data_IF_463557620238
#
_entry.id   IF_463557620238
#
_cell.length_a   1.000
_cell.length_b   1.000
_cell.length_c   1.000
_cell.angle_alpha   90.00
_cell.angle_beta   90.00
_cell.angle_gamma   90.00
#
_symmetry.space_group_name_H-M   'P 1'
#
loop_
_entity.id
_entity.type
_entity.pdbx_description
1 polymer ?
#
# COMPACT_ATOMS: atom_id res chain seq x y z
N UNK A 1 -50.67 21.23 16.07
CA UNK A 1 -50.61 19.62 16.89
C UNK A 1 -50.26 19.00 15.63
N UNK A 2 -48.96 18.26 16.29
CA UNK A 2 -48.60 16.58 15.86
C UNK A 2 -47.48 16.64 16.30
N UNK A 3 -47.07 15.76 17.24
CA UNK A 3 -45.71 15.37 17.83
C UNK A 3 -44.71 14.76 16.81
N UNK A 4 -43.59 15.38 17.08
CA UNK A 4 -42.80 14.97 16.27
C UNK A 4 -41.54 14.13 17.67
N UNK A 5 -41.86 12.85 17.55
CA UNK A 5 -41.06 11.77 17.92
C UNK A 5 -39.23 11.98 17.76
N UNK A 6 -38.57 12.24 18.26
CA UNK A 6 -36.99 12.77 17.99
C UNK A 6 -36.59 11.39 18.99
N UNK A 7 -36.27 10.43 18.18
CA UNK A 7 -35.74 9.11 18.67
C UNK A 7 -33.54 9.27 18.30
N UNK A 8 -33.33 10.08 18.75
CA UNK A 8 -31.70 10.33 18.84
C UNK A 8 -31.64 8.83 19.65
N UNK A 9 -31.17 8.01 18.63
CA UNK A 9 -30.49 6.66 19.04
C UNK A 9 -28.93 7.09 19.58
N UNK A 10 -28.33 7.11 21.09
CA UNK A 10 -26.90 7.45 21.33
C UNK A 10 -26.45 5.70 20.75
N UNK A 11 -25.45 6.17 19.71
CA UNK A 11 -24.65 4.88 19.86
C UNK A 11 -23.51 5.55 20.71
N UNK A 12 -23.35 5.15 21.79
CA UNK A 12 -22.38 5.04 22.71
C UNK A 12 -21.31 4.16 22.03
N UNK A 13 -19.97 4.89 21.06
CA UNK A 13 -18.80 3.97 20.79
C UNK A 13 -17.96 4.11 22.43
N UNK A 14 -17.90 2.45 23.19
CA UNK A 14 -17.53 1.96 23.86
C UNK A 14 -15.86 1.64 23.65
N UNK A 15 -15.60 2.81 24.15
CA UNK A 15 -13.93 2.80 23.72
C UNK A 15 -13.01 1.95 24.83
N UNK A 16 -13.46 0.65 24.38
CA UNK A 16 -12.48 -0.21 25.28
C UNK A 16 -12.20 -1.70 24.12
N UNK A 17 -11.20 -1.36 23.94
CA UNK A 17 -10.29 -2.88 23.22
C UNK A 17 -9.15 -2.70 22.27
N UNK A 18 -8.09 -1.98 22.06
CA UNK A 18 -6.98 -2.21 21.43
C UNK A 18 -6.55 -3.63 21.49
N UNK A 19 -7.14 -5.00 20.85
CA UNK A 19 -6.71 -5.80 20.96
C UNK A 19 -5.35 -5.43 19.63
N UNK A 20 -4.31 -5.78 20.38
CA UNK A 20 -2.95 -6.17 19.15
C UNK A 20 -2.95 -6.99 18.46
N UNK A 21 -3.18 -7.01 16.93
CA UNK A 21 -3.39 -8.19 16.20
C UNK A 21 -2.58 -9.33 17.02
N UNK A 22 -3.39 -10.31 17.04
CA UNK A 22 -2.18 -11.47 17.59
C UNK A 22 -1.14 -11.69 16.56
N UNK A 23 0.34 -11.70 16.88
CA UNK A 23 1.49 -12.26 16.40
C UNK A 23 1.38 -13.62 15.35
N UNK A 24 -0.22 -14.26 15.08
CA UNK A 24 -0.26 -15.22 14.03
C UNK A 24 0.48 -15.42 12.99
N UNK A 25 1.50 -16.50 13.02
CA UNK A 25 2.27 -17.38 11.95
C UNK A 25 1.63 -17.36 10.90
N UNK A 26 2.07 -17.20 9.27
CA UNK A 26 1.20 -17.16 8.36
C UNK A 26 0.66 -18.89 8.11
N UNK A 27 1.32 -19.53 9.18
CA UNK A 27 0.61 -21.13 9.29
C UNK A 27 -0.37 -21.85 9.49
N UNK A 28 -0.63 -20.82 10.60
CA UNK A 28 -2.20 -20.62 11.54
C UNK A 28 -3.09 -20.10 10.54
N UNK A 29 -2.51 -18.94 9.35
CA UNK A 29 -3.76 -18.53 9.01
C UNK A 29 -4.88 -19.58 7.53
N UNK A 30 -3.08 -20.37 7.38
CA UNK A 30 -3.65 -21.46 6.09
C UNK A 30 -4.49 -22.47 6.42
N UNK A 31 -4.12 -22.80 7.92
CA UNK A 31 -4.61 -23.89 8.61
C UNK A 31 -6.10 -23.87 8.75
N UNK A 32 -6.43 -22.50 9.76
CA UNK A 32 -8.04 -21.91 9.42
C UNK A 32 -8.88 -21.98 8.14
N UNK A 33 -8.25 -21.57 6.97
CA UNK A 33 -8.55 -20.99 5.79
C UNK A 33 -9.07 -22.78 5.06
N UNK A 34 -7.84 -24.14 5.37
CA UNK A 34 -8.44 -25.16 5.09
C UNK A 34 -9.08 -25.71 5.79
N UNK A 35 -9.82 -25.29 7.28
CA UNK A 35 -11.24 -25.57 7.50
C UNK A 35 -12.69 -25.09 7.22
N UNK A 36 -12.08 -23.90 6.33
CA UNK A 36 -13.76 -23.69 5.88
C UNK A 36 -14.36 -24.20 4.77
N UNK A 37 -15.47 -24.86 4.91
CA UNK A 37 -15.91 -26.11 4.38
C UNK A 37 -16.74 -25.14 3.52
N UNK A 38 -17.22 -24.49 3.39
CA UNK A 38 -18.59 -23.92 3.02
C UNK A 38 -17.99 -23.04 1.35
N UNK A 39 -18.22 -23.34 0.54
CA UNK A 39 -18.04 -22.00 -0.63
C UNK A 39 -18.17 -20.77 -0.38
N UNK A 40 -19.69 -20.27 0.05
CA UNK A 40 -19.68 -18.77 0.23
C UNK A 40 -18.80 -18.35 1.07
N UNK A 41 -18.81 -18.95 1.98
CA UNK A 41 -17.59 -18.69 2.94
C UNK A 41 -15.90 -17.79 2.39
N UNK A 42 -15.86 -19.45 1.43
CA UNK A 42 -14.32 -19.09 0.49
C UNK A 42 -14.49 -17.89 -0.04
N UNK A 43 -16.04 -17.78 -0.97
CA UNK A 43 -15.95 -16.65 -1.70
C UNK A 43 -15.89 -15.07 -0.87
N UNK A 44 -16.26 -14.91 -0.11
CA UNK A 44 -16.56 -13.80 0.82
C UNK A 44 -15.26 -13.59 1.14
N UNK A 45 -14.51 -14.43 1.80
CA UNK A 45 -12.95 -14.27 2.35
C UNK A 45 -12.16 -13.80 1.27
N UNK A 46 -11.98 -14.37 -0.12
CA UNK A 46 -11.59 -14.13 -1.49
C UNK A 46 -12.10 -12.97 -1.51
N UNK A 47 -13.14 -12.42 -1.58
CA UNK A 47 -13.34 -11.07 -1.77
C UNK A 47 -12.95 -10.10 -0.90
N UNK A 48 -13.19 -10.36 0.29
CA UNK A 48 -12.27 -9.59 1.38
C UNK A 48 -11.01 -9.50 1.36
N UNK A 49 -10.28 -10.09 0.95
CA UNK A 49 -8.32 -10.12 0.98
C UNK A 49 -8.39 -9.20 -0.51
N UNK A 50 -9.13 -9.20 -1.45
CA UNK A 50 -9.22 -8.63 -3.00
C UNK A 50 -9.45 -7.13 -2.14
N UNK A 51 -10.47 -6.84 -1.75
CA UNK A 51 -10.58 -5.16 -1.07
C UNK A 51 -9.53 -4.94 -0.11
N UNK A 52 -8.80 -5.54 0.80
CA UNK A 52 -7.65 -5.51 1.16
C UNK A 52 -6.47 -5.10 0.50
N UNK A 53 -6.04 -6.04 -0.77
CA UNK A 53 -5.31 -5.37 -1.89
C UNK A 53 -5.63 -3.89 -2.20
N UNK A 54 -6.93 -3.45 -3.02
CA UNK A 54 -7.45 -2.38 -3.41
C UNK A 54 -7.12 -1.30 -1.92
N UNK A 55 -7.17 -1.30 -1.06
CA UNK A 55 -7.29 -0.32 0.13
C UNK A 55 -5.93 -0.54 -0.06
N UNK A 56 -4.70 -1.04 -0.02
CA UNK A 56 -3.41 -0.92 0.05
C UNK A 56 -3.03 0.26 -1.41
N UNK A 57 -3.08 0.00 -2.05
CA UNK A 57 -3.37 0.65 -3.13
C UNK A 57 -3.41 1.95 -3.27
N UNK A 58 -4.73 2.49 -2.84
CA UNK A 58 -5.82 3.75 -2.78
C UNK A 58 -4.68 4.18 -1.43
N UNK A 59 -4.48 3.79 -0.66
CA UNK A 59 -3.82 4.42 0.45
C UNK A 59 -2.61 4.74 -0.30
N UNK A 60 -1.63 3.98 -1.03
CA UNK A 60 -0.43 4.59 -1.58
C UNK A 60 -0.70 5.58 -2.59
N UNK A 61 -1.79 5.37 -3.24
CA UNK A 61 -1.75 6.67 -4.26
C UNK A 61 -2.28 7.89 -3.62
N UNK A 62 -3.24 7.81 -3.08
CA UNK A 62 -3.16 8.90 -2.27
C UNK A 62 -2.15 9.83 -1.37
N UNK A 63 -0.97 8.62 -0.62
CA UNK A 63 0.03 9.02 0.03
C UNK A 63 0.73 9.96 -1.22
N UNK A 64 1.08 9.45 -2.46
CA UNK A 64 1.94 9.80 -3.01
C UNK A 64 1.46 10.82 -3.51
N UNK A 65 0.02 11.13 -4.43
CA UNK A 65 -0.52 12.71 -4.72
C UNK A 65 -0.12 13.74 -3.79
N UNK A 66 -0.30 13.24 -1.97
CA UNK A 66 0.09 14.18 -0.89
C UNK A 66 1.13 14.60 -1.20
N UNK A 67 2.32 13.37 -1.20
CA UNK A 67 3.45 14.03 -1.64
C UNK A 67 4.13 14.68 -2.85
N UNK A 68 3.76 14.46 -3.88
CA UNK A 68 3.81 15.15 -4.87
C UNK A 68 3.62 16.57 -4.82
N UNK A 69 2.20 17.00 -4.34
CA UNK A 69 1.75 18.56 -3.63
C UNK A 69 2.97 19.03 -2.57
N UNK A 70 3.45 18.56 -1.96
CA UNK A 70 4.16 18.84 -0.85
C UNK A 70 5.33 19.27 -1.69
N UNK A 71 6.03 18.13 -2.27
CA UNK A 71 7.45 18.54 -2.90
C UNK A 71 7.40 19.16 -4.00
N UNK A 72 6.11 19.83 -4.95
CA UNK A 72 6.05 20.69 -5.34
C UNK A 72 5.81 22.23 -4.98
N UNK A 73 5.33 22.23 -3.80
CA UNK A 73 5.25 23.18 -2.96
C UNK A 73 6.60 23.82 -2.09
N UNK A 74 7.52 22.73 -1.89
CA UNK A 74 8.82 22.98 -1.24
C UNK A 74 10.10 23.60 -2.49
N UNK A 75 9.76 22.97 -3.53
CA UNK A 75 10.67 22.82 -4.60
C UNK A 75 10.35 24.53 -5.68
N UNK A 76 8.95 25.12 -5.22
CA UNK A 76 8.65 26.32 -5.70
C UNK A 76 8.94 27.05 -4.88
N UNK A 77 9.00 27.06 -3.66
CA UNK A 77 9.50 28.38 -2.90
C UNK A 77 10.67 29.12 -3.35
N UNK A 78 10.39 30.09 -2.63
CA UNK A 78 12.23 30.72 -3.12
C UNK A 78 12.98 30.48 -2.10
N UNK A 79 12.98 30.57 -0.61
CA UNK A 79 13.37 29.72 0.06
C UNK A 79 14.79 28.77 -0.40
N UNK A 80 13.98 27.73 -0.98
CA UNK A 80 14.38 26.56 -1.25
C UNK A 80 14.92 26.34 -2.92
N UNK A 81 15.19 27.38 -3.64
CA UNK A 81 15.28 28.07 -4.68
C UNK A 81 16.81 28.60 -4.73
N UNK A 82 16.49 29.65 -3.57
CA UNK A 82 17.98 30.25 -3.16
C UNK A 82 18.90 29.36 -2.33
N UNK A 83 18.54 28.94 -1.43
CA UNK A 83 19.21 27.91 -0.45
C UNK A 83 19.99 26.82 -1.80
N UNK A 84 19.02 26.15 -2.58
CA UNK A 84 19.97 25.36 -3.60
C UNK A 84 20.94 26.39 -4.53
N UNK A 85 20.54 27.33 -5.02
CA UNK A 85 21.13 28.63 -5.31
C UNK A 85 22.95 28.65 -5.20
N UNK A 86 22.34 29.10 -3.27
CA UNK A 86 23.94 29.08 -2.94
C UNK A 86 24.99 28.03 -2.57
N UNK A 87 24.10 26.77 -2.36
CA UNK A 87 24.79 25.28 -2.53
C UNK A 87 25.77 25.26 -3.67
N UNK A 88 24.94 25.34 -4.82
CA UNK A 88 25.57 24.85 -6.19
C UNK A 88 26.68 26.22 -6.25
N UNK A 89 27.11 27.46 -5.79
CA UNK A 89 27.80 28.60 -5.90
C UNK A 89 28.92 27.30 -5.18
N UNK A 90 28.56 27.88 -3.66
CA UNK A 90 29.92 27.14 -3.23
C UNK A 90 29.78 25.79 -1.89
N UNK A 91 29.91 24.35 -2.73
CA UNK A 91 29.36 23.54 -2.76
C UNK A 91 30.38 22.50 -1.20
N UNK A 92 31.88 23.43 -1.08
CA UNK A 92 32.46 22.73 0.65
C UNK A 92 32.38 23.79 1.14
N UNK A 93 31.69 25.19 0.96
CA UNK A 93 31.49 25.95 2.23
C UNK A 93 30.33 25.37 3.42
N UNK A 94 29.23 24.58 2.40
CA UNK A 94 28.29 23.55 2.73
C UNK A 94 27.86 22.37 2.67
N UNK A 95 29.30 21.44 3.04
CA UNK A 95 28.98 20.03 3.38
C UNK A 95 27.92 19.47 3.58
N UNK A 96 27.84 20.10 5.30
CA UNK A 96 26.24 19.12 5.67
C UNK A 96 24.90 19.53 5.06
N UNK A 97 24.86 20.70 4.17
CA UNK A 97 23.31 20.68 3.87
C UNK A 97 23.48 20.06 2.40
N UNK A 98 24.23 19.71 1.51
CA UNK A 98 24.97 18.92 0.78
C UNK A 98 24.54 17.56 1.14
N UNK A 99 24.89 16.94 2.25
CA UNK A 99 24.12 15.54 2.21
C UNK A 99 23.32 15.52 2.82
N UNK A 100 22.48 16.02 3.64
CA UNK A 100 20.85 16.44 3.52
C UNK A 100 20.43 16.35 2.54
N UNK A 101 20.73 17.09 1.65
CA UNK A 101 19.41 16.93 0.23
C UNK A 101 20.07 15.89 -0.44
N UNK A 102 21.13 14.80 -0.39
CA UNK A 102 21.53 14.00 -1.08
C UNK A 102 20.68 12.79 -0.69
N UNK A 103 20.60 13.03 0.69
CA UNK A 103 19.71 11.84 1.57
C UNK A 103 18.59 11.97 1.20
N UNK A 104 17.95 12.98 1.37
CA UNK A 104 16.63 13.59 1.10
C UNK A 104 16.35 13.09 -0.01
N UNK A 105 17.20 13.33 -1.51
CA UNK A 105 16.29 13.15 -2.94
C UNK A 105 16.85 11.51 -2.90
N UNK A 106 18.38 10.26 -2.44
CA UNK A 106 18.02 8.97 -2.49
C UNK A 106 16.66 8.70 -2.07
N UNK A 107 16.43 8.75 -0.52
CA UNK A 107 15.10 8.15 0.57
C UNK A 107 14.04 8.13 -0.39
N UNK A 108 13.77 9.61 -1.14
CA UNK A 108 12.45 9.77 -2.46
C UNK A 108 12.61 8.90 -3.14
N UNK A 109 13.97 8.71 -4.09
CA UNK A 109 13.88 8.04 -4.52
C UNK A 109 13.36 6.46 -4.71
N UNK A 110 14.47 5.81 -3.45
CA UNK A 110 13.83 4.95 -2.76
C UNK A 110 12.12 4.11 -3.15
N UNK A 111 11.28 5.60 -2.30
CA UNK A 111 10.50 5.44 -2.10
C UNK A 111 9.35 5.15 -2.91
N UNK A 112 9.68 6.23 -4.02
CA UNK A 112 9.04 6.11 -5.44
C UNK A 112 9.25 4.35 -6.30
N UNK A 113 10.11 3.68 -6.16
CA UNK A 113 10.88 2.68 -6.42
C UNK A 113 9.89 1.56 -5.41
N UNK A 114 9.39 1.90 -4.47
CA UNK A 114 8.44 1.00 -3.82
C UNK A 114 7.30 1.01 -4.06
N UNK A 115 6.63 2.39 -4.20
CA UNK A 115 5.55 2.44 -4.58
C UNK A 115 4.79 2.08 -5.79
N UNK A 116 6.43 2.10 -7.41
CA UNK A 116 6.26 1.53 -8.41
C UNK A 116 5.75 -0.47 -8.08
N UNK A 117 6.69 -0.52 -7.22
CA UNK A 117 6.65 -2.28 -6.79
C UNK A 117 5.08 -2.40 -6.50
N UNK A 118 4.29 -1.65 -5.25
CA UNK A 118 3.17 -2.04 -4.57
C UNK A 118 1.96 -2.13 -6.11
N UNK A 119 2.43 -0.91 -6.92
CA UNK A 119 1.22 -0.42 -8.28
C UNK A 119 1.50 -1.60 -9.17
N UNK A 120 2.47 -2.37 -9.34
CA UNK A 120 3.19 -3.44 -10.15
C UNK A 120 2.06 -4.54 -10.21
N UNK A 121 1.39 -4.82 -11.17
CA UNK A 121 0.64 -6.07 -11.41
C UNK A 121 1.58 -7.45 -11.25
N UNK A 122 1.47 -8.60 -9.88
CA UNK A 122 1.98 -9.21 -9.53
C UNK A 122 1.33 -10.61 -10.72
N UNK A 123 1.82 -10.80 -11.62
CA UNK A 123 0.84 -11.97 -12.46
C UNK A 123 1.64 -12.87 -11.80
N UNK A 124 1.79 -13.47 -10.50
CA UNK A 124 2.09 -15.13 -10.45
C UNK A 124 1.27 -16.12 -10.81
N UNK A 125 1.04 -16.68 -11.70
CA UNK A 125 0.55 -18.00 -12.37
C UNK A 125 0.68 -19.40 -11.42
N UNK A 126 0.28 -19.79 -10.55
CA UNK A 126 0.91 -21.10 -10.11
C UNK A 126 -0.31 -22.14 -10.53
N UNK A 127 -0.60 -22.29 -11.92
CA UNK A 127 -1.65 -23.39 -12.68
C UNK A 127 -2.31 -22.91 -13.44
N UNK A 128 -3.55 -23.83 -13.81
CA UNK A 128 -4.42 -23.47 -14.51
C UNK A 128 -5.71 -23.20 -14.13
N UNK A 129 -5.90 -22.56 -13.13
CA UNK A 129 -6.90 -22.03 -12.49
C UNK A 129 -8.16 -20.98 -12.79
N UNK A 130 -9.44 -22.00 -13.25
CA UNK A 130 -10.58 -21.28 -13.97
C UNK A 130 -11.15 -19.63 -13.06
N UNK A 131 -10.14 -19.40 -11.98
CA UNK A 131 -10.70 -18.09 -11.15
C UNK A 131 -9.36 -17.42 -11.32
N UNK A 132 -8.46 -17.66 -11.74
CA UNK A 132 -7.12 -16.39 -12.16
C UNK A 132 -7.74 -16.38 -13.67
N UNK A 133 -7.53 -14.66 -13.63
CA UNK A 133 -7.76 -14.26 -14.95
C UNK A 133 -6.75 -14.34 -16.30
N UNK A 134 -5.25 -14.67 -15.41
CA UNK A 134 -3.82 -14.64 -16.71
C UNK A 134 -4.32 -16.22 -17.14
N UNK A 135 -5.10 -17.20 -16.60
CA UNK A 135 -4.94 -18.57 -16.88
C UNK A 135 -6.38 -17.99 -17.67
N UNK A 136 -7.48 -17.58 -17.78
CA UNK A 136 -8.84 -17.23 -18.66
C UNK A 136 -8.63 -16.47 -19.92
N UNK A 137 -7.41 -15.56 -19.22
CA UNK A 137 -6.56 -15.15 -20.66
C UNK A 137 -6.22 -15.56 -22.01
N UNK A 138 -5.26 -17.11 -21.31
CA UNK A 138 -5.15 -17.58 -22.23
C UNK A 138 -5.62 -18.83 -23.06
N UNK A 139 -7.04 -18.91 -22.18
CA UNK A 139 -7.60 -20.16 -23.09
C UNK A 139 -8.56 -19.68 -23.83
N UNK A 140 -9.35 -20.40 -24.94
CA UNK A 140 -10.58 -20.09 -25.72
C UNK A 140 -11.86 -19.94 -25.32
N UNK A 141 -12.44 -18.99 -25.76
CA UNK A 141 -14.11 -19.10 -25.37
C UNK A 141 -14.76 -20.47 -24.68
N UNK A 142 -14.16 -21.11 -25.98
CA UNK A 142 -14.75 -22.85 -26.11
C UNK A 142 -14.13 -23.53 -24.74
N UNK A 143 -13.02 -23.69 -24.70
CA UNK A 143 -11.93 -23.92 -23.56
C UNK A 143 -12.90 -23.93 -22.65
N UNK A 144 -12.26 -22.55 -21.93
CA UNK A 144 -13.25 -21.71 -20.97
C UNK A 144 -14.18 -21.95 -20.93
N UNK A 145 -15.32 -22.25 -21.76
CA UNK A 145 -17.30 -22.59 -21.32
C UNK A 145 -16.90 -24.17 -21.26
N UNK A 146 -16.10 -24.91 -21.79
CA UNK A 146 -16.06 -26.49 -20.93
C UNK A 146 -15.85 -26.39 -20.06
N UNK A 147 -14.35 -25.78 -19.00
CA UNK A 147 -13.55 -25.48 -18.12
C UNK A 147 -14.95 -25.21 -16.79
N UNK A 148 -15.81 -24.28 -17.14
CA UNK A 148 -16.77 -23.79 -16.12
C UNK A 148 -17.72 -24.96 -16.10
N UNK A 149 -18.11 -25.62 -17.31
CA UNK A 149 -19.56 -26.51 -17.40
C UNK A 149 -18.79 -27.73 -16.68
N UNK A 150 -17.51 -27.91 -16.37
CA UNK A 150 -17.12 -28.92 -15.64
C UNK A 150 -17.16 -28.81 -14.02
N UNK A 151 -17.31 -27.50 -13.73
CA UNK A 151 -17.57 -27.00 -12.02
C UNK A 151 -16.01 -26.50 -11.83
N UNK A 152 -16.51 -25.51 -10.38
CA UNK A 152 -15.38 -24.95 -10.13
C UNK A 152 -14.63 -25.99 -8.98
N UNK A 153 -13.23 -26.71 -8.74
CA UNK A 153 -12.98 -27.47 -7.73
C UNK A 153 -12.52 -26.31 -6.64
N UNK A 154 -13.20 -26.97 -5.38
CA UNK A 154 -13.23 -26.27 -3.98
C UNK A 154 -11.52 -25.62 -3.88
N UNK A 155 -11.05 -26.91 -3.97
CA UNK A 155 -9.34 -26.37 -3.99
C UNK A 155 -9.00 -25.37 -4.91
N UNK A 156 -9.67 -24.64 -5.37
CA UNK A 156 -8.98 -23.72 -6.56
C UNK A 156 -9.44 -22.25 -5.84
N UNK A 157 -10.45 -22.55 -5.08
CA UNK A 157 -10.83 -21.45 -4.15
C UNK A 157 -9.62 -20.92 -3.39
N UNK A 158 -9.59 -22.17 -2.40
CA UNK A 158 -8.27 -22.08 -1.17
C UNK A 158 -6.88 -21.86 -1.76
N UNK A 159 -6.59 -22.24 -3.20
CA UNK A 159 -5.47 -21.46 -4.08
C UNK A 159 -5.14 -20.36 -4.06
N UNK A 160 -6.51 -19.74 -4.29
CA UNK A 160 -6.60 -17.99 -4.77
C UNK A 160 -5.97 -17.49 -3.87
N UNK A 161 -7.44 -18.12 -2.46
CA UNK A 161 -7.13 -17.02 -1.87
C UNK A 161 -5.73 -16.87 -0.82
N UNK A 162 -5.34 -18.09 -1.00
CA UNK A 162 -3.92 -18.42 -0.33
C UNK A 162 -2.98 -17.38 -1.03
N UNK A 163 -2.86 -17.24 -2.48
CA UNK A 163 -2.10 -16.46 -3.63
C UNK A 163 -2.32 -14.99 -3.23
N UNK A 164 -3.43 -14.46 -2.90
CA UNK A 164 -3.89 -13.35 -2.72
C UNK A 164 -3.70 -12.62 -1.58
N UNK A 165 -3.45 -13.68 -0.37
CA UNK A 165 -3.08 -13.29 0.74
C UNK A 165 -1.51 -13.16 0.85
N UNK A 166 -1.01 -13.55 -0.02
CA UNK A 166 0.80 -13.80 0.20
C UNK A 166 0.83 -12.40 -0.98
N UNK A 167 0.30 -12.34 -2.00
CA UNK A 167 0.23 -10.63 -2.44
C UNK A 167 -0.42 -9.44 -1.25
N UNK A 168 -1.00 -9.71 -0.62
CA UNK A 168 -1.45 -8.49 0.14
C UNK A 168 -0.73 -8.44 1.32
N UNK A 169 0.01 -9.62 1.96
CA UNK A 169 0.54 -8.92 2.94
C UNK A 169 2.04 -8.32 2.49
N UNK A 170 2.49 -8.89 1.14
CA UNK A 170 3.62 -8.21 0.53
C UNK A 170 3.57 -6.60 0.08
N UNK A 171 2.27 -6.32 -0.32
CA UNK A 171 2.20 -4.97 -0.36
C UNK A 171 1.91 -3.98 0.81
N UNK A 172 1.40 -5.19 1.70
CA UNK A 172 1.46 -4.03 3.01
C UNK A 172 2.84 -3.76 4.11
N UNK A 173 3.74 -5.04 3.63
CA UNK A 173 5.53 -4.96 3.98
C UNK A 173 5.55 -3.72 3.24
N UNK A 174 5.46 -3.38 1.48
CA UNK A 174 6.22 -2.54 1.06
C UNK A 174 5.74 -1.34 1.20
N UNK A 175 4.24 -1.11 1.72
CA UNK A 175 3.97 0.07 2.19
C UNK A 175 4.49 0.61 3.13
N UNK A 176 4.30 -0.26 4.21
CA UNK A 176 4.86 0.26 5.40
C UNK A 176 6.53 0.72 5.01
N UNK A 177 7.46 0.12 4.60
CA UNK A 177 8.91 0.52 3.91
C UNK A 177 8.49 2.11 3.30
N UNK A 178 7.17 2.34 2.27
CA UNK A 178 7.59 3.40 1.69
C UNK A 178 7.20 4.43 2.64
N UNK A 179 6.28 4.73 3.51
CA UNK A 179 5.97 5.28 4.92
C UNK A 179 6.66 5.91 5.34
N UNK A 180 8.04 4.63 5.80
CA UNK A 180 9.17 4.93 6.08
C UNK A 180 10.09 6.03 5.66
N UNK A 181 10.14 5.37 4.05
CA UNK A 181 11.54 5.87 3.43
C UNK A 181 10.83 7.60 3.01
N UNK A 182 9.32 7.77 2.67
CA UNK A 182 8.88 9.03 3.26
C UNK A 182 9.32 10.21 4.24
N UNK A 183 8.73 9.75 5.21
CA UNK A 183 8.92 10.25 6.25
C UNK A 183 10.38 10.75 6.37
N UNK A 184 11.47 9.76 6.33
CA UNK A 184 12.62 9.74 6.42
C UNK A 184 12.91 11.00 5.55
N UNK A 185 12.57 11.18 4.32
CA UNK A 185 12.93 11.97 2.99
C UNK A 185 12.79 13.44 3.24
N UNK A 186 11.11 13.55 4.25
CA UNK A 186 10.74 14.81 4.78
C UNK A 186 11.69 15.20 5.46
N UNK A 187 12.11 14.45 6.35
CA UNK A 187 13.13 14.79 7.88
C UNK A 187 14.10 14.82 7.15
N UNK A 188 15.39 14.36 6.67
CA UNK A 188 16.14 15.02 5.47
C UNK A 188 16.30 16.58 4.61
N UNK A 189 15.14 16.67 4.11
CA UNK A 189 14.59 18.11 3.47
C UNK A 189 14.70 19.19 5.02
N UNK A 190 13.83 18.95 6.11
CA UNK A 190 13.74 20.17 6.60
C UNK A 190 14.72 20.19 7.31
N UNK A 191 15.87 19.09 7.92
CA UNK A 191 17.20 19.40 7.80
C UNK A 191 18.11 19.98 7.57
N UNK A 192 18.03 20.07 5.61
CA UNK A 192 18.78 20.89 5.13
C UNK A 192 18.38 22.47 5.05
N UNK A 193 17.12 22.62 5.03
CA UNK A 193 16.69 24.10 5.34
C UNK A 193 16.71 24.36 6.45
N UNK A 194 17.13 23.73 7.57
CA UNK A 194 17.75 24.49 9.23
C UNK A 194 19.13 24.48 8.83
N UNK A 195 19.99 23.51 8.39
CA UNK A 195 21.11 23.39 8.28
C UNK A 195 21.55 24.59 7.27
N UNK A 196 20.75 25.06 6.28
CA UNK A 196 21.34 26.19 5.36
C UNK A 196 20.74 27.66 5.99
N UNK A 197 20.03 27.52 7.16
CA UNK A 197 20.18 28.72 7.77
C UNK A 197 21.21 29.06 9.08
N UNK A 198 21.44 28.30 9.31
CA UNK A 198 22.22 28.38 10.46
C UNK A 198 24.01 28.75 9.42
N UNK A 199 24.35 28.12 8.64
CA UNK A 199 25.31 28.28 7.96
C UNK A 199 25.33 29.87 6.79
N UNK A 200 24.16 30.59 7.16
CA UNK A 200 24.14 31.69 6.22
C UNK A 200 24.40 32.91 7.60
#
# INVERSE_FOLDING_TARGET
MSDENNMGENYVLDSKETVAPPDRKPIEIAAVLLEISNQDDKKWLLDNIIGFNRNVEQKTSILFAVIGVFAGFIISSASFTNAVGTLVANPYAHALPVVFLALSAITLIVSLGLFASIMMARLKSNGDSILYFGSIASKTAEQYGAALDAGIDPDDFSKQIHINACICKEKFDLYNKCVVAVIAAIAFCILFLIAMQMGA
#
